data_IF_267172123126
#
_entry.id   IF_267172123126
#
_cell.length_a   1.000
_cell.length_b   1.000
_cell.length_c   1.000
_cell.angle_alpha   90.00
_cell.angle_beta   90.00
_cell.angle_gamma   90.00
#
_symmetry.space_group_name_H-M   'P 1'
#
loop_
_entity.id
_entity.type
_entity.pdbx_description
1 polymer ?
#
# COMPACT_ATOMS: atom_id res chain seq x y z
N UNK A 1 17.22 3.82 6.33
CA UNK A 1 16.49 4.36 6.56
C UNK A 1 16.18 4.63 5.11
N UNK A 2 14.72 4.28 4.06
CA UNK A 2 14.53 4.53 2.75
C UNK A 2 13.90 5.71 3.08
N UNK A 3 14.56 6.51 1.81
CA UNK A 3 13.88 8.02 1.88
C UNK A 3 12.56 8.04 1.23
N UNK A 4 11.43 8.84 2.03
CA UNK A 4 10.09 8.78 1.36
C UNK A 4 10.35 9.82 -0.16
N UNK A 5 10.25 9.38 -1.23
CA UNK A 5 10.13 10.35 -2.67
C UNK A 5 8.30 11.16 -2.47
N UNK A 6 8.43 12.43 -2.42
CA UNK A 6 7.50 13.07 -2.54
C UNK A 6 7.12 13.13 -3.83
N UNK A 7 5.71 13.26 -4.63
CA UNK A 7 5.12 13.81 -5.76
C UNK A 7 4.35 15.21 -5.19
N UNK A 8 4.80 15.98 -6.36
CA UNK A 8 4.27 17.51 -6.05
C UNK A 8 2.79 17.30 -6.36
N UNK A 9 2.42 16.50 -6.77
CA UNK A 9 0.91 16.24 -7.32
C UNK A 9 0.51 15.01 -7.64
N UNK A 10 -0.42 14.40 -7.46
CA UNK A 10 -1.19 13.26 -7.53
C UNK A 10 -2.10 13.21 -8.56
N UNK A 11 -2.25 12.23 -9.43
CA UNK A 11 -4.04 11.88 -10.00
C UNK A 11 -4.71 11.55 -9.01
N UNK A 12 -4.54 11.26 -7.84
CA UNK A 12 -5.57 10.68 -6.57
C UNK A 12 -6.33 12.38 -5.88
N UNK A 13 -5.52 13.46 -6.18
CA UNK A 13 -5.64 14.88 -5.82
C UNK A 13 -7.31 14.99 -5.73
N UNK A 14 -7.65 14.84 -6.98
CA UNK A 14 -9.32 15.73 -7.08
C UNK A 14 -9.95 14.45 -6.23
N UNK A 15 -9.61 13.60 -5.94
CA UNK A 15 -10.51 12.96 -5.48
C UNK A 15 -10.52 12.77 -3.71
N UNK A 16 -9.62 13.48 -3.43
CA UNK A 16 -9.20 13.57 -2.00
C UNK A 16 -9.43 14.79 -1.22
N UNK A 17 -8.39 15.84 -2.07
CA UNK A 17 -8.55 17.34 -1.49
C UNK A 17 -9.61 18.49 -1.51
N UNK A 18 -10.91 18.13 -1.74
CA UNK A 18 -12.00 18.53 -1.22
C UNK A 18 -12.66 17.87 -0.14
N UNK A 19 -12.26 17.14 0.43
CA UNK A 19 -12.84 16.13 1.15
C UNK A 19 -14.03 15.23 0.83
N UNK A 20 -13.82 14.79 -0.45
CA UNK A 20 -15.28 13.80 -0.73
C UNK A 20 -15.03 12.40 -0.29
N UNK A 21 -13.59 12.19 -0.48
CA UNK A 21 -12.75 11.01 -0.15
C UNK A 21 -11.77 10.41 0.72
N UNK A 22 -11.94 9.92 1.32
CA UNK A 22 -10.66 9.16 2.27
C UNK A 22 -10.19 8.24 1.99
N UNK A 23 -8.80 8.78 1.75
CA UNK A 23 -7.31 7.64 1.49
C UNK A 23 -7.35 6.77 3.33
N UNK A 24 -7.89 5.47 2.72
CA UNK A 24 -8.04 4.59 3.99
C UNK A 24 -6.43 4.01 4.33
N UNK A 25 -5.70 4.18 3.39
CA UNK A 25 -4.12 4.46 3.89
C UNK A 25 -3.12 5.03 4.59
N UNK A 26 -4.11 6.18 4.69
CA UNK A 26 -3.18 7.30 5.39
C UNK A 26 -3.62 7.24 6.84
N UNK A 27 -4.21 6.41 7.26
CA UNK A 27 -3.64 5.76 8.92
C UNK A 27 -2.76 5.09 9.13
N UNK A 28 -1.90 4.46 7.83
CA UNK A 28 -0.68 3.63 8.30
C UNK A 28 0.51 5.32 8.42
N UNK A 29 1.29 4.84 9.19
CA UNK A 29 2.69 5.47 9.06
C UNK A 29 3.14 5.36 7.67
N UNK A 30 3.66 6.68 6.94
CA UNK A 30 4.06 7.05 5.48
C UNK A 30 4.85 6.05 4.83
N UNK A 31 5.72 5.32 5.95
CA UNK A 31 6.75 4.27 5.36
C UNK A 31 6.13 2.90 4.89
N UNK A 32 5.01 2.99 5.27
CA UNK A 32 4.37 1.55 5.71
C UNK A 32 3.01 1.16 4.63
N UNK A 33 2.90 2.79 3.86
CA UNK A 33 1.62 2.86 3.04
C UNK A 33 1.77 2.35 1.58
N UNK A 34 3.10 2.10 0.83
CA UNK A 34 3.65 1.54 -0.04
C UNK A 34 2.81 0.49 -0.82
N UNK A 35 2.41 0.16 -1.93
CA UNK A 35 1.04 -0.97 -2.11
C UNK A 35 2.81 -1.92 -3.39
N UNK A 36 3.49 -0.94 -3.87
CA UNK A 36 4.52 -1.42 -5.25
C UNK A 36 5.95 -1.20 -4.87
N UNK A 37 6.81 -2.13 -5.44
CA UNK A 37 8.05 -1.86 -5.27
C UNK A 37 8.65 -1.68 -7.01
N UNK A 38 9.12 -0.89 -7.28
CA UNK A 38 9.51 -0.80 -8.77
C UNK A 38 11.35 -0.80 -9.34
N UNK A 39 11.13 -1.89 -9.75
CA UNK A 39 12.71 -2.38 -9.54
C UNK A 39 13.97 -1.54 -10.07
N UNK A 40 13.46 -1.27 -11.15
CA UNK A 40 14.34 -0.30 -12.24
C UNK A 40 15.03 1.17 -11.31
N UNK A 41 13.99 1.87 -10.78
CA UNK A 41 14.48 3.08 -10.01
C UNK A 41 14.24 3.04 -8.12
N UNK A 42 14.24 1.60 -7.85
CA UNK A 42 14.48 0.96 -6.72
C UNK A 42 13.46 1.86 -5.65
N UNK A 43 12.33 2.18 -6.44
CA UNK A 43 11.07 3.07 -5.61
C UNK A 43 10.07 1.97 -5.17
N UNK A 44 9.42 2.55 -3.94
CA UNK A 44 8.33 2.02 -3.07
C UNK A 44 7.15 3.00 -3.41
N UNK A 45 6.59 2.56 -4.07
CA UNK A 45 5.27 3.50 -4.20
C UNK A 45 3.51 3.19 -3.84
N UNK A 46 2.96 4.24 -3.28
CA UNK A 46 1.35 3.65 -2.97
C UNK A 46 0.76 3.12 -4.27
N UNK A 47 0.39 2.49 -5.18
CA UNK A 47 -0.28 2.62 -6.36
C UNK A 47 -1.51 2.29 -6.00
N UNK A 48 -2.08 1.55 -5.11
CA UNK A 48 -3.20 0.97 -4.79
C UNK A 48 -4.07 1.22 -3.75
N UNK A 49 -4.81 2.34 -3.94
CA UNK A 49 -6.23 2.60 -3.19
C UNK A 49 -7.30 2.03 -2.54
N UNK A 50 -7.55 2.50 -1.20
CA UNK A 50 -9.29 2.13 -0.76
C UNK A 50 -9.97 3.54 -0.51
N UNK A 51 -10.29 4.50 -1.37
CA UNK A 51 -10.96 5.78 -1.26
C UNK A 51 -12.75 5.75 -0.79
N UNK A 52 -12.69 6.03 0.03
CA UNK A 52 -13.94 5.87 1.15
C UNK A 52 -14.49 6.96 1.35
N UNK A 53 -16.42 7.38 1.29
CA UNK A 53 -16.84 8.23 1.81
C UNK A 53 -16.49 8.43 3.24
N UNK A 54 -16.62 10.08 4.13
CA UNK A 54 -16.23 10.35 5.04
C UNK A 54 -16.85 9.26 6.32
N UNK A 55 -18.16 8.84 5.98
CA UNK A 55 -19.66 8.53 6.86
C UNK A 55 -19.10 6.58 6.40
N UNK A 56 -18.40 6.39 5.27
CA UNK A 56 -17.69 4.67 5.49
C UNK A 56 -16.70 4.74 6.16
N UNK A 57 -15.78 5.68 5.85
CA UNK A 57 -14.56 5.69 7.31
C UNK A 57 -14.97 5.46 8.49
N UNK A 58 -15.97 6.32 8.86
CA UNK A 58 -16.14 5.81 10.37
C UNK A 58 -16.77 4.46 11.04
N UNK A 59 -17.01 3.76 9.73
CA UNK A 59 -17.70 2.70 9.93
C UNK A 59 -16.04 1.65 10.07
N UNK A 60 -15.62 2.13 10.10
CA UNK A 60 -13.84 1.53 9.82
C UNK A 60 -13.59 0.79 11.04
N UNK A 61 -13.38 -0.87 10.98
CA UNK A 61 -12.46 -1.93 12.23
C UNK A 61 -11.18 -1.65 12.26
N UNK A 62 -10.94 -1.17 13.11
CA UNK A 62 -9.23 -1.00 12.77
C UNK A 62 -8.47 -0.31 12.28
N UNK A 63 -7.27 -0.73 11.41
CA UNK A 63 -6.44 -0.01 10.88
C UNK A 63 -6.54 -1.18 9.20
N UNK A 64 -6.22 0.18 8.20
CA UNK A 64 -5.90 -1.17 6.88
C UNK A 64 -5.10 -1.84 6.73
N UNK A 65 -4.84 -3.06 6.13
CA UNK A 65 -3.67 -4.20 6.30
C UNK A 65 -3.00 -3.88 4.50
N UNK A 66 -1.65 -4.08 4.37
CA UNK A 66 -1.20 -4.17 3.27
C UNK A 66 -0.44 -5.44 3.44
N UNK A 67 -0.33 -6.39 2.31
CA UNK A 67 -0.15 -7.82 3.05
C UNK A 67 1.03 -7.79 1.24
N UNK A 68 1.86 -7.78 2.29
CA UNK A 68 3.11 -8.09 1.45
C UNK A 68 3.73 -9.61 1.08
N UNK A 69 2.98 -10.23 1.61
CA UNK A 69 3.87 -11.91 1.56
C UNK A 69 4.23 -12.09 0.43
N UNK A 70 3.08 -11.81 -0.58
CA UNK A 70 3.25 -12.43 -1.92
C UNK A 70 4.36 -12.08 -2.87
N UNK A 71 4.96 -10.82 -2.91
CA UNK A 71 6.27 -9.95 -3.09
C UNK A 71 7.35 -11.09 -3.08
N UNK A 72 8.29 -10.77 -4.32
CA UNK A 72 9.18 -11.39 -4.24
C UNK A 72 10.77 -11.00 -3.19
N UNK A 73 11.49 -11.90 -2.57
CA UNK A 73 12.56 -11.61 -2.72
C UNK A 73 13.82 -10.76 -2.53
N UNK A 74 13.59 -10.19 -3.90
CA UNK A 74 14.86 -8.71 -4.21
C UNK A 74 14.20 -7.85 -3.79
N UNK A 75 12.71 -7.46 -2.85
CA UNK A 75 12.56 -6.22 -2.64
C UNK A 75 12.98 -5.99 -1.33
N UNK A 76 13.98 -4.84 -1.52
CA UNK A 76 14.92 -4.18 -0.24
C UNK A 76 14.08 -3.68 1.24
N UNK A 77 14.82 -4.12 2.23
CA UNK A 77 14.37 -3.85 3.34
C UNK A 77 13.17 -4.16 3.42
N UNK A 78 12.96 -5.62 3.38
CA UNK A 78 12.14 -6.37 3.54
C UNK A 78 11.95 -7.81 3.78
N UNK A 79 13.42 -8.06 5.02
CA UNK A 79 13.41 -9.26 5.55
C UNK A 79 12.65 -9.79 6.24
N UNK A 80 12.26 -9.13 7.18
CA UNK A 80 11.30 -9.13 8.45
C UNK A 80 9.55 -9.74 7.64
N UNK A 81 9.52 -9.18 6.20
CA UNK A 81 8.20 -9.47 5.81
C UNK A 81 7.87 -11.11 5.82
N UNK A 82 7.06 -11.92 6.25
CA UNK A 82 6.93 -13.45 6.06
C UNK A 82 6.39 -13.52 4.43
N UNK A 83 6.54 -14.53 4.01
CA UNK A 83 6.76 -14.64 2.45
C UNK A 83 5.83 -16.11 2.44
N UNK A 84 4.77 -15.90 1.38
CA UNK A 84 3.92 -16.87 1.28
C UNK A 84 5.22 -18.36 0.70
N UNK A 85 4.75 -19.63 0.75
CA UNK A 85 5.59 -20.61 -0.14
C UNK A 85 5.80 -20.45 -1.37
N UNK A 86 7.02 -21.19 -1.56
CA UNK A 86 7.31 -20.89 -3.04
C UNK A 86 7.62 -19.57 -3.52
N UNK A 87 7.53 -18.85 -2.90
CA UNK A 87 7.77 -16.86 -3.38
C UNK A 87 9.53 -16.83 -3.74
N UNK A 88 9.53 -16.68 -5.27
CA UNK A 88 11.08 -16.77 -5.30
C UNK A 88 12.18 -15.44 -5.64
N UNK A 89 13.26 -15.60 -5.80
CA UNK A 89 13.99 -14.21 -5.28
C UNK A 89 13.12 -13.00 -6.55
N UNK A 90 12.80 -13.27 -7.52
CA UNK A 90 12.12 -12.60 -8.48
C UNK A 90 10.75 -13.25 -8.73
N UNK A 91 11.01 -14.50 -9.36
CA UNK A 91 9.62 -15.44 -9.90
C UNK A 91 9.78 -16.85 -9.39
N UNK A 92 8.82 -17.27 -8.65
CA UNK A 92 7.37 -16.80 -9.00
C UNK A 92 7.27 -15.61 -7.84
N UNK A 93 6.46 -14.98 -8.19
CA UNK A 93 5.45 -13.90 -7.18
C UNK A 93 4.46 -13.52 -7.18
N UNK A 94 3.52 -13.85 -5.98
CA UNK A 94 2.16 -13.82 -6.64
C UNK A 94 1.43 -12.42 -7.09
N UNK A 95 1.93 -11.41 -6.93
CA UNK A 95 1.91 -10.21 -7.62
C UNK A 95 3.40 -8.81 -7.70
N UNK A 96 3.53 -8.30 -8.38
CA UNK A 96 4.24 -6.92 -7.94
C UNK A 96 3.61 -6.34 -7.36
N UNK A 97 2.38 -6.02 -6.90
CA UNK A 97 1.79 -5.69 -6.11
C UNK A 97 1.41 -6.21 -5.46
N UNK A 98 1.17 -5.41 -3.87
CA UNK A 98 0.19 -6.08 -2.24
C UNK A 98 -1.23 -5.47 -2.47
N UNK A 99 -2.11 -6.38 -2.16
CA UNK A 99 -3.70 -5.85 -1.65
C UNK A 99 -3.92 -5.16 -0.64
N UNK A 100 -4.70 -4.36 -0.52
CA UNK A 100 -4.78 -3.48 0.21
C UNK A 100 -6.22 -4.17 0.69
N UNK A 101 -6.56 -4.19 2.26
CA UNK A 101 -7.78 -4.78 3.37
C UNK A 101 -8.07 -3.51 3.62
N UNK A 102 -9.31 -3.54 3.87
CA UNK A 102 -10.35 -2.74 4.64
C UNK A 102 -10.97 -3.45 5.39
N UNK A 103 -11.67 -3.25 6.46
CA UNK A 103 -13.12 -4.22 7.30
C UNK A 103 -13.67 -2.84 7.60
N UNK A 104 -15.17 -3.36 7.79
CA UNK A 104 -15.91 -2.34 8.11
C UNK A 104 -17.77 -3.37 8.78
N UNK A 105 -18.16 -2.50 9.73
CA UNK A 105 -19.05 -3.04 10.26
C UNK A 105 -20.46 -2.03 9.98
N UNK A 106 -21.20 -2.22 9.26
CA UNK A 106 -22.31 -1.71 8.61
C UNK A 106 -23.17 -1.72 9.16
#
# INVERSE_FOLDING_TARGET
MEDIVTEDTSGIDPLIDDGFGVNLCDMLPRPDRWTHYYAWERHKTQLDYIITSPALAEKMVGAPQIIRAGMPWRVPNSADTPRYPRVGWDRPKASDHCPVVAEFKL
#
